data_IF_093508185683
#
_entry.id   IF_093508185683
#
_cell.length_a   1.000
_cell.length_b   1.000
_cell.length_c   1.000
_cell.angle_alpha   90.00
_cell.angle_beta   90.00
_cell.angle_gamma   90.00
#
_symmetry.space_group_name_H-M   'P 1'
#
loop_
_entity.id
_entity.type
_entity.pdbx_description
1 polymer ?
#
# COMPACT_ATOMS: atom_id res chain seq x y z
N UNK A 1 -89.38 -13.56 -6.35
CA UNK A 1 -88.90 -12.05 -6.86
C UNK A 1 -87.16 -12.03 -6.42
N UNK A 2 -86.72 -12.28 -4.85
CA UNK A 2 -85.80 -13.05 -4.84
C UNK A 2 -84.09 -13.51 -5.51
N UNK A 3 -84.13 -14.33 -6.21
CA UNK A 3 -83.30 -15.05 -6.99
C UNK A 3 -82.50 -14.58 -7.56
N UNK A 4 -82.39 -13.03 -8.19
CA UNK A 4 -81.90 -12.32 -9.35
C UNK A 4 -81.03 -11.14 -8.15
N UNK A 5 -80.80 -10.85 -7.07
CA UNK A 5 -80.31 -9.99 -6.42
C UNK A 5 -78.58 -10.60 -6.32
N UNK A 6 -77.89 -9.26 -5.80
CA UNK A 6 -76.39 -9.61 -5.88
C UNK A 6 -76.01 -9.66 -4.74
N UNK A 7 -74.91 -9.93 -4.02
CA UNK A 7 -75.15 -10.20 -2.37
C UNK A 7 -74.96 -9.23 -1.56
N UNK A 8 -74.42 -7.70 -2.34
CA UNK A 8 -74.67 -6.36 -1.59
C UNK A 8 -76.08 -6.09 -1.31
N UNK A 9 -77.36 -6.57 -2.52
CA UNK A 9 -78.26 -6.01 -2.42
C UNK A 9 -79.36 -7.27 -1.43
N UNK A 10 -78.75 -8.32 -1.28
CA UNK A 10 -79.16 -9.04 -0.64
C UNK A 10 -79.09 -8.70 1.20
N UNK A 11 -77.93 -8.13 1.16
CA UNK A 11 -77.10 -7.74 2.57
C UNK A 11 -78.06 -6.65 3.14
N UNK A 12 -78.22 -5.83 1.82
CA UNK A 12 -79.12 -4.61 2.28
C UNK A 12 -80.46 -4.68 2.51
N UNK A 13 -81.15 -5.43 1.85
CA UNK A 13 -82.46 -6.14 2.18
C UNK A 13 -82.42 -6.75 3.22
N UNK A 14 -81.29 -7.57 3.77
CA UNK A 14 -81.46 -8.53 5.53
C UNK A 14 -81.03 -7.10 6.09
N UNK A 15 -80.58 -6.22 6.06
CA UNK A 15 -80.40 -4.73 6.79
C UNK A 15 -81.35 -4.16 7.11
N UNK A 16 -82.13 -3.69 5.51
CA UNK A 16 -83.57 -3.12 6.12
C UNK A 16 -84.60 -4.05 6.74
N UNK A 17 -84.93 -5.13 6.34
CA UNK A 17 -85.46 -6.29 6.93
C UNK A 17 -85.95 -6.52 8.54
N UNK A 18 -84.25 -6.41 8.90
CA UNK A 18 -83.51 -6.29 10.00
C UNK A 18 -84.02 -5.53 10.65
N UNK A 19 -83.64 -3.67 10.85
CA UNK A 19 -84.08 -2.60 10.81
C UNK A 19 -85.53 -2.23 11.00
N UNK A 20 -86.35 -2.77 10.15
CA UNK A 20 -87.57 -2.52 10.08
C UNK A 20 -88.44 -3.16 10.94
N UNK A 21 -87.86 -5.06 11.15
CA UNK A 21 -88.42 -5.82 11.85
C UNK A 21 -87.91 -5.62 13.41
N UNK A 22 -86.82 -5.14 13.63
CA UNK A 22 -86.74 -4.47 15.04
C UNK A 22 -87.52 -3.32 15.36
N UNK A 23 -87.59 -2.26 14.41
CA UNK A 23 -88.65 -1.14 14.76
C UNK A 23 -90.55 -1.38 15.07
N UNK A 24 -90.70 -2.43 14.32
CA UNK A 24 -91.69 -3.21 14.38
C UNK A 24 -92.14 -3.78 15.65
N UNK A 25 -90.96 -4.95 16.04
CA UNK A 25 -91.06 -5.66 17.87
C UNK A 25 -90.61 -4.77 18.30
N UNK A 26 -90.08 -3.38 18.25
CA UNK A 26 -89.53 -2.55 19.57
C UNK A 26 -91.01 -1.67 19.79
N UNK A 27 -91.79 -1.23 18.66
CA UNK A 27 -92.89 -0.70 18.45
C UNK A 27 -94.05 -1.61 19.06
N UNK A 28 -94.22 -2.81 18.88
CA UNK A 28 -95.13 -3.90 19.36
C UNK A 28 -94.65 -4.46 20.56
N UNK A 29 -93.62 -4.43 21.20
CA UNK A 29 -93.28 -4.74 22.66
C UNK A 29 -93.88 -3.41 23.37
N UNK A 30 -93.50 -2.18 23.47
CA UNK A 30 -94.10 -1.14 23.80
C UNK A 30 -95.52 -0.95 24.03
N UNK A 31 -96.08 -1.14 22.48
CA UNK A 31 -97.39 -1.23 22.52
C UNK A 31 -98.08 -2.41 23.48
N UNK A 32 -97.47 -3.16 23.88
CA UNK A 32 -97.67 -4.04 24.37
C UNK A 32 -97.54 -4.18 26.16
N UNK A 33 -96.57 -3.66 26.43
CA UNK A 33 -96.19 -3.12 27.67
C UNK A 33 -96.74 -2.18 28.00
N UNK A 34 -97.83 -1.10 27.23
CA UNK A 34 -98.68 -0.28 27.54
C UNK A 34 -99.89 -0.30 27.59
N UNK A 35 -100.46 -1.93 26.68
CA UNK A 35 -101.65 -2.45 27.15
C UNK A 35 -101.85 -3.44 28.12
N UNK A 36 -100.67 -3.79 28.87
CA UNK A 36 -100.68 -3.84 30.42
C UNK A 36 -101.27 -2.98 31.23
N UNK A 37 -100.82 -1.94 31.05
CA UNK A 37 -100.56 -0.52 32.54
C UNK A 37 -102.26 -0.12 32.20
N UNK A 38 -103.02 -0.27 31.43
CA UNK A 38 -103.91 0.67 31.47
C UNK A 38 -105.66 -0.31 31.75
N UNK A 39 -106.51 -0.64 32.34
CA UNK A 39 -107.57 -1.60 32.25
C UNK A 39 -108.42 -0.55 32.70
N UNK A 40 -109.36 -0.06 31.77
CA UNK A 40 -110.47 1.01 32.04
C UNK A 40 -110.03 2.41 31.46
N UNK A 41 -109.96 3.03 30.68
CA UNK A 41 -111.16 4.01 30.00
C UNK A 41 -110.88 4.37 28.33
N UNK A 42 -111.79 5.62 28.09
CA UNK A 42 -112.15 5.71 26.26
C UNK A 42 -111.38 5.44 25.15
N UNK A 43 -112.09 5.05 24.34
CA UNK A 43 -111.22 5.13 22.85
C UNK A 43 -110.46 6.19 22.00
N UNK A 44 -110.51 7.63 22.74
CA UNK A 44 -109.47 8.94 22.49
C UNK A 44 -108.13 8.33 23.00
N UNK A 45 -107.86 8.11 24.16
CA UNK A 45 -107.02 8.15 24.78
C UNK A 45 -105.80 7.29 24.69
N UNK A 46 -106.32 6.07 23.87
CA UNK A 46 -105.19 4.86 23.05
C UNK A 46 -104.75 5.48 21.74
N UNK A 47 -105.24 6.37 21.24
CA UNK A 47 -104.48 7.10 19.96
C UNK A 47 -103.31 8.20 20.48
N UNK A 48 -103.59 8.69 21.34
CA UNK A 48 -102.66 9.32 22.22
C UNK A 48 -101.49 9.16 22.56
N UNK A 49 -101.64 7.79 23.38
CA UNK A 49 -100.69 6.75 23.73
C UNK A 49 -99.61 6.17 22.70
N UNK A 50 -100.09 5.27 21.95
CA UNK A 50 -99.41 5.47 20.46
C UNK A 50 -98.83 6.24 19.99
N UNK A 51 -98.99 7.16 20.14
CA UNK A 51 -98.47 8.27 19.60
C UNK A 51 -97.05 8.85 19.96
N UNK A 52 -97.39 9.44 21.47
CA UNK A 52 -96.34 9.62 22.73
C UNK A 52 -95.28 7.97 22.36
N UNK A 53 -95.59 7.11 22.54
CA UNK A 53 -94.72 5.92 21.97
C UNK A 53 -93.93 5.65 21.04
N UNK A 54 -94.78 6.25 19.91
CA UNK A 54 -94.16 6.13 18.66
C UNK A 54 -93.07 7.69 18.26
N UNK A 55 -93.38 8.51 19.27
CA UNK A 55 -92.60 9.58 19.04
C UNK A 55 -91.04 9.40 20.02
N UNK A 56 -91.31 8.95 20.60
CA UNK A 56 -90.18 8.31 21.80
C UNK A 56 -89.38 7.61 21.65
N UNK A 57 -90.19 6.38 20.58
CA UNK A 57 -89.26 5.53 20.24
C UNK A 57 -88.46 5.84 19.04
N UNK A 58 -88.67 6.98 18.25
CA UNK A 58 -88.22 7.49 17.15
C UNK A 58 -87.09 8.29 17.63
N UNK A 59 -87.42 9.24 19.10
CA UNK A 59 -86.18 9.91 19.94
C UNK A 59 -85.43 8.80 20.23
N UNK A 60 -85.61 7.62 20.83
CA UNK A 60 -84.43 6.64 21.27
C UNK A 60 -83.89 6.20 19.77
N UNK A 61 -84.11 5.93 18.85
CA UNK A 61 -83.64 5.53 17.51
C UNK A 61 -82.85 6.50 17.37
N UNK A 62 -83.02 7.36 17.13
CA UNK A 62 -81.90 8.75 16.88
C UNK A 62 -81.10 9.02 17.82
N UNK A 63 -81.01 8.86 19.54
CA UNK A 63 -80.11 8.92 20.32
C UNK A 63 -78.96 7.58 20.05
N UNK A 64 -80.13 6.39 20.04
CA UNK A 64 -78.71 5.12 19.90
C UNK A 64 -78.00 5.54 18.40
N UNK A 65 -78.66 5.69 17.20
CA UNK A 65 -77.54 5.83 16.37
C UNK A 65 -76.65 6.97 16.35
N UNK A 66 -76.95 7.78 16.70
CA UNK A 66 -75.84 8.97 17.67
C UNK A 66 -74.88 8.36 18.55
N UNK A 67 -75.27 7.62 19.70
CA UNK A 67 -74.04 7.00 20.35
C UNK A 67 -73.31 5.83 19.36
N UNK A 68 -73.95 5.17 18.39
CA UNK A 68 -72.91 4.54 17.80
C UNK A 68 -72.72 5.03 16.74
N UNK A 69 -72.74 6.13 16.24
CA UNK A 69 -71.93 7.21 15.05
C UNK A 69 -70.87 7.21 16.08
N UNK A 70 -71.07 8.36 17.14
CA UNK A 70 -69.91 9.01 17.92
C UNK A 70 -69.01 8.47 18.54
N UNK A 71 -69.39 6.91 19.16
CA UNK A 71 -68.62 6.05 19.83
C UNK A 71 -68.22 4.89 18.97
N UNK A 72 -68.86 4.61 18.36
CA UNK A 72 -68.31 3.27 17.41
C UNK A 72 -67.90 3.59 16.00
N UNK A 73 -68.79 4.56 14.97
CA UNK A 73 -68.33 4.45 13.86
C UNK A 73 -67.09 5.22 13.62
N UNK A 74 -67.64 6.72 13.65
CA UNK A 74 -66.50 7.70 13.85
C UNK A 74 -64.72 7.28 14.40
N UNK A 75 -64.67 6.49 15.64
CA UNK A 75 -63.48 6.05 16.01
C UNK A 75 -62.73 5.23 15.25
N UNK A 76 -63.73 4.30 14.52
CA UNK A 76 -62.87 3.08 14.15
C UNK A 76 -62.74 3.53 12.42
N UNK A 77 -64.17 4.62 12.17
CA UNK A 77 -63.39 5.28 10.94
C UNK A 77 -61.75 5.81 11.00
N UNK A 78 -61.55 6.65 11.79
CA UNK A 78 -60.67 7.11 12.22
C UNK A 78 -59.24 6.05 12.65
N UNK A 79 -59.24 5.21 13.22
CA UNK A 79 -58.46 4.39 13.30
C UNK A 79 -58.01 3.33 12.23
N UNK A 80 -59.12 3.18 11.24
CA UNK A 80 -58.16 2.44 9.94
C UNK A 80 -58.10 3.41 8.94
N UNK A 81 -58.62 4.77 9.12
CA UNK A 81 -57.37 5.79 8.25
C UNK A 81 -56.71 6.16 8.92
N UNK A 82 -56.31 6.10 9.67
CA UNK A 82 -54.58 5.87 10.25
C UNK A 82 -54.13 5.05 10.26
N UNK A 83 -54.33 3.52 10.36
CA UNK A 83 -53.67 2.26 10.15
C UNK A 83 -53.46 2.45 8.83
N UNK A 84 -54.39 2.41 7.69
CA UNK A 84 -53.76 2.58 5.93
C UNK A 84 -52.81 3.77 5.59
N UNK A 85 -53.44 5.08 6.43
CA UNK A 85 -52.22 6.08 5.98
C UNK A 85 -51.09 5.93 6.24
N UNK A 86 -50.74 5.65 7.63
CA UNK A 86 -49.35 4.64 8.07
C UNK A 86 -49.03 3.68 7.58
N UNK A 87 -49.80 2.76 7.58
CA UNK A 87 -49.44 1.43 6.82
C UNK A 87 -48.61 1.80 5.16
N UNK A 88 -49.23 2.56 4.69
CA UNK A 88 -48.40 3.33 3.07
C UNK A 88 -47.63 3.80 3.39
N UNK A 89 -47.61 4.71 4.46
CA UNK A 89 -45.78 5.52 4.48
C UNK A 89 -45.49 4.26 4.87
N UNK A 90 -45.42 3.49 6.10
CA UNK A 90 -44.20 2.41 6.02
C UNK A 90 -43.86 1.62 4.83
N UNK A 91 -44.82 1.13 4.07
CA UNK A 91 -44.14 0.87 2.63
C UNK A 91 -43.60 1.40 2.28
N UNK A 92 -43.26 2.41 2.05
CA UNK A 92 -42.64 3.77 1.10
C UNK A 92 -41.50 3.59 1.74
N UNK A 93 -41.24 3.85 3.14
CA UNK A 93 -39.94 3.84 3.99
C UNK A 93 -39.05 2.14 3.51
N UNK A 94 -40.10 1.35 3.65
CA UNK A 94 -39.35 0.03 3.47
C UNK A 94 -38.86 -0.35 2.11
N UNK A 95 -39.54 -0.14 1.27
CA UNK A 95 -39.05 0.22 -0.15
C UNK A 95 -37.73 1.27 -0.16
N UNK A 96 -37.34 2.23 0.21
CA UNK A 96 -35.99 2.73 0.26
C UNK A 96 -35.27 1.77 1.14
N UNK A 97 -35.37 1.57 2.09
CA UNK A 97 -34.80 0.51 2.78
C UNK A 97 -34.12 -0.45 1.87
N UNK A 98 -35.05 -1.15 1.25
CA UNK A 98 -34.74 -2.30 0.52
C UNK A 98 -33.48 -1.65 -0.86
N UNK A 99 -33.94 -0.49 -1.26
CA UNK A 99 -33.14 0.11 -2.19
C UNK A 99 -31.81 0.56 -1.57
N UNK A 100 -31.38 0.39 0.01
CA UNK A 100 -30.36 1.22 0.54
C UNK A 100 -29.51 -0.27 0.78
N UNK A 101 -30.18 -1.45 1.11
CA UNK A 101 -29.46 -3.02 1.41
C UNK A 101 -29.44 -3.49 -0.19
N UNK A 102 -29.67 -3.27 -1.23
CA UNK A 102 -28.87 -3.29 -2.31
C UNK A 102 -28.38 -2.75 -2.89
N UNK A 103 -27.67 -1.31 -2.04
CA UNK A 103 -26.44 -0.56 -2.56
C UNK A 103 -24.81 -1.63 -1.65
N UNK A 104 -25.40 -1.53 -0.12
CA UNK A 104 -24.87 -2.12 0.16
C UNK A 104 -23.78 -3.47 0.08
N UNK A 105 -24.75 -4.28 -0.50
CA UNK A 105 -25.12 -5.80 -1.36
C UNK A 105 -23.74 -5.26 -2.28
N UNK A 106 -24.03 -4.56 -3.39
CA UNK A 106 -22.78 -3.85 -4.39
C UNK A 106 -21.39 -3.40 -3.96
N UNK A 107 -21.68 -2.72 -2.57
CA UNK A 107 -20.52 -2.35 -1.99
C UNK A 107 -19.50 -3.78 -1.56
N UNK A 108 -20.11 -4.37 -0.75
CA UNK A 108 -19.73 -5.45 -0.51
C UNK A 108 -19.01 -6.00 -1.69
N UNK A 109 -19.51 -6.26 -2.71
CA UNK A 109 -19.03 -7.28 -3.60
C UNK A 109 -16.91 -6.31 -4.12
N UNK A 110 -17.17 -4.78 -4.13
CA UNK A 110 -16.38 -3.98 -4.61
C UNK A 110 -15.27 -4.16 -3.18
N UNK A 111 -15.91 -4.15 -1.85
CA UNK A 111 -14.47 -4.25 -0.95
C UNK A 111 -14.50 -5.95 -1.03
N UNK A 112 -14.95 -6.73 -1.05
CA UNK A 112 -14.11 -7.70 -1.29
C UNK A 112 -13.45 -8.18 -2.51
N UNK A 113 -13.67 -7.64 -3.75
CA UNK A 113 -12.46 -7.37 -4.61
C UNK A 113 -11.09 -6.79 -4.36
N UNK A 114 -11.33 -5.56 -3.23
CA UNK A 114 -10.35 -4.50 -3.14
C UNK A 114 -9.48 -5.76 -1.81
N UNK A 115 -10.26 -6.51 -1.23
CA UNK A 115 -9.68 -7.56 -0.32
C UNK A 115 -8.93 -8.26 -1.23
N UNK A 116 -9.48 -8.78 -2.12
CA UNK A 116 -8.66 -10.24 -2.73
C UNK A 116 -7.21 -9.69 -3.38
N UNK A 117 -7.81 -8.19 -4.05
CA UNK A 117 -6.45 -8.43 -4.67
C UNK A 117 -5.00 -7.72 -3.77
N UNK A 118 -5.26 -6.64 -2.58
CA UNK A 118 -4.66 -6.25 -0.93
C UNK A 118 -4.18 -7.84 -0.95
N UNK A 119 -4.20 -8.70 -0.88
CA UNK A 119 -4.09 -10.35 -0.39
C UNK A 119 -2.83 -10.67 -0.84
N UNK A 120 -3.09 -10.63 -2.90
CA UNK A 120 -2.21 -10.76 -3.90
C UNK A 120 -0.80 -10.27 -3.32
N UNK A 121 -1.37 -8.32 -2.97
CA UNK A 121 -0.19 -7.00 -3.36
C UNK A 121 0.46 -8.04 -2.08
N UNK A 122 0.07 -7.52 -0.79
CA UNK A 122 0.95 -8.56 0.32
C UNK A 122 1.45 -9.83 0.12
N UNK A 123 1.37 -10.55 -0.50
CA UNK A 123 2.23 -11.91 -0.79
C UNK A 123 3.16 -12.03 -1.92
N UNK A 124 2.66 -10.44 -3.24
CA UNK A 124 3.99 -10.60 -3.97
C UNK A 124 5.06 -9.64 -3.50
N UNK A 125 4.32 -8.70 -1.79
CA UNK A 125 5.34 -7.69 -1.89
C UNK A 125 6.85 -9.03 -0.80
N UNK A 126 5.99 -9.45 0.24
CA UNK A 126 6.70 -11.05 1.23
C UNK A 126 7.53 -11.47 0.43
N UNK A 127 7.22 -12.03 -1.71
CA UNK A 127 7.93 -12.65 -2.59
C UNK A 127 9.24 -11.91 -2.77
N UNK A 128 8.88 -10.63 -2.93
CA UNK A 128 9.74 -9.85 -3.33
C UNK A 128 11.01 -9.29 -2.49
N UNK A 129 10.14 -9.55 -1.68
CA UNK A 129 11.14 -9.02 -0.11
C UNK A 129 12.32 -10.01 0.16
N UNK A 130 11.82 -11.38 -0.28
CA UNK A 130 12.70 -12.46 0.42
C UNK A 130 13.91 -12.23 -1.06
N UNK A 131 13.36 -12.14 -2.10
CA UNK A 131 14.28 -12.36 -2.95
C UNK A 131 15.59 -10.88 -3.06
N UNK A 132 14.99 -10.15 -2.60
CA UNK A 132 15.82 -8.71 -1.89
C UNK A 132 17.06 -9.38 -0.76
N UNK A 133 16.26 -10.08 -0.02
CA UNK A 133 17.23 -10.89 1.12
C UNK A 133 18.26 -11.89 0.44
N UNK A 134 17.93 -13.11 -0.95
CA UNK A 134 18.49 -13.52 -1.33
C UNK A 134 20.23 -12.75 -1.74
N UNK A 135 19.85 -11.70 -2.52
CA UNK A 135 20.67 -10.80 -3.28
C UNK A 135 21.49 -9.88 -2.62
N UNK A 136 20.79 -9.33 -1.59
CA UNK A 136 21.58 -9.47 -0.23
C UNK A 136 22.87 -10.26 0.32
N UNK A 137 22.47 -11.47 0.72
CA UNK A 137 23.27 -12.27 1.19
C UNK A 137 24.30 -12.96 -0.33
N UNK A 138 23.79 -12.97 -1.41
CA UNK A 138 24.74 -12.83 -2.11
C UNK A 138 25.77 -12.00 -2.23
N UNK A 139 25.61 -10.42 -1.90
CA UNK A 139 26.33 -9.43 -1.51
C UNK A 139 27.22 -9.25 -0.52
N UNK A 140 27.12 -9.99 0.03
CA UNK A 140 28.08 -10.39 1.88
C UNK A 140 28.74 -11.64 1.06
N UNK A 141 28.27 -11.96 0.55
CA UNK A 141 29.66 -13.02 0.05
C UNK A 141 30.73 -12.27 -1.12
N UNK A 142 30.39 -11.79 -1.69
CA UNK A 142 30.61 -11.29 -2.81
C UNK A 142 31.99 -10.05 -2.28
N UNK A 143 31.36 -9.27 -1.47
CA UNK A 143 32.06 -8.18 -0.68
C UNK A 143 32.97 -9.52 0.36
N UNK A 144 32.99 -10.34 0.70
CA UNK A 144 33.80 -11.04 1.77
C UNK A 144 35.19 -11.51 0.64
N UNK A 145 34.64 -12.17 -0.41
CA UNK A 145 35.85 -12.10 -1.71
C UNK A 145 36.71 -11.09 -1.84
N UNK A 146 35.95 -9.78 -1.90
CA UNK A 146 36.82 -8.61 -2.34
C UNK A 146 37.37 -8.12 -0.63
N UNK A 147 37.05 -8.42 0.25
CA UNK A 147 38.08 -7.51 1.05
C UNK A 147 38.95 -8.81 1.24
N UNK A 148 38.99 -10.05 1.09
CA UNK A 148 40.30 -11.16 0.93
C UNK A 148 41.32 -10.32 -0.23
N UNK A 149 40.26 -10.18 -1.32
CA UNK A 149 41.23 -9.68 -2.60
C UNK A 149 41.98 -8.29 -2.23
N UNK A 150 41.62 -7.57 -1.34
CA UNK A 150 42.20 -6.07 -1.53
C UNK A 150 43.39 -6.60 -0.14
N UNK A 151 43.10 -7.59 0.88
CA UNK A 151 43.99 -8.09 2.02
C UNK A 151 45.30 -8.61 1.22
N UNK A 152 45.05 -9.43 0.34
CA UNK A 152 46.19 -10.03 -0.51
C UNK A 152 46.84 -8.75 -1.30
N UNK A 153 46.56 -8.01 -2.36
CA UNK A 153 46.97 -6.95 -2.67
C UNK A 153 47.74 -5.95 -1.68
N UNK A 154 47.50 -5.53 -0.44
CA UNK A 154 48.27 -5.14 0.87
C UNK A 154 49.26 -5.95 0.77
N UNK A 155 49.43 -6.99 0.91
CA UNK A 155 50.39 -8.11 1.17
C UNK A 155 51.61 -8.10 0.17
N UNK A 156 50.56 -8.28 -1.16
CA UNK A 156 52.03 -8.24 -2.29
C UNK A 156 52.73 -6.57 -2.10
N UNK A 157 51.81 -5.29 -2.09
CA UNK A 157 52.22 -4.29 -2.23
C UNK A 157 53.86 -4.18 -1.50
N UNK A 158 53.67 -5.02 0.07
CA UNK A 158 54.40 -4.67 0.84
C UNK A 158 55.46 -5.35 0.16
N UNK A 159 55.27 -6.38 0.02
CA UNK A 159 56.54 -7.43 -0.91
C UNK A 159 57.49 -6.81 -1.84
N UNK A 160 56.45 -5.66 -3.11
CA UNK A 160 56.86 -5.12 -3.97
C UNK A 160 57.87 -3.54 -2.82
N UNK A 161 57.12 -3.36 -2.21
CA UNK A 161 58.06 -2.25 -1.59
C UNK A 161 59.83 -2.59 -0.92
N UNK A 162 59.52 -3.75 -0.22
CA UNK A 162 60.76 -4.40 -0.04
C UNK A 162 61.77 -5.17 -1.40
N UNK A 163 61.09 -5.10 -1.84
CA UNK A 163 62.26 -5.72 -3.25
C UNK A 163 62.84 -4.36 -3.97
N UNK A 164 61.98 -3.06 -4.05
CA UNK A 164 62.22 -1.53 -4.40
C UNK A 164 63.65 -1.20 -3.36
N UNK A 165 63.02 -1.49 -1.99
CA UNK A 165 64.04 -1.51 -0.72
C UNK A 165 65.32 -2.10 -0.88
N UNK A 166 65.24 -3.48 -1.80
CA UNK A 166 66.45 -3.58 -1.95
C UNK A 166 67.18 -3.46 -3.36
N UNK A 167 66.68 -3.24 -4.39
CA UNK A 167 67.05 -2.01 -5.44
C UNK A 167 68.06 -0.80 -5.40
N UNK A 168 67.26 -0.45 -4.57
CA UNK A 168 67.70 0.67 -4.13
C UNK A 168 69.23 0.92 -3.42
N UNK A 169 69.21 -0.24 -2.24
CA UNK A 169 70.60 -0.34 -1.76
C UNK A 169 71.73 -1.01 -2.58
N UNK A 170 71.01 -1.74 -3.59
CA UNK A 170 72.30 -2.58 -4.97
C UNK A 170 72.65 -0.94 -5.58
N UNK A 171 71.79 -0.34 -6.08
CA UNK A 171 72.11 0.88 -7.01
C UNK A 171 73.07 2.14 -5.97
N UNK A 172 73.03 1.96 -4.89
CA UNK A 172 73.43 2.96 -4.28
C UNK A 172 75.21 2.44 -3.87
N UNK A 173 75.99 1.18 -3.81
CA UNK A 173 76.49 -0.05 -3.63
C UNK A 173 77.02 0.05 -5.22
N UNK A 174 76.22 -0.24 -6.07
CA UNK A 174 76.76 0.32 -7.21
C UNK A 174 77.36 2.06 -7.53
N UNK A 175 76.93 2.83 -7.24
CA UNK A 175 77.39 4.30 -7.15
C UNK A 175 78.58 4.31 -6.60
N UNK A 176 78.59 3.94 -5.28
CA UNK A 176 79.96 3.59 -4.49
C UNK A 176 81.39 3.14 -5.12
N UNK A 177 80.85 2.02 -5.98
CA UNK A 177 81.94 0.78 -6.72
C UNK A 177 82.32 1.79 -8.16
N UNK A 178 81.00 2.46 -8.47
CA UNK A 178 81.87 3.20 -10.00
C UNK A 178 82.81 4.67 -9.70
N UNK A 179 82.28 5.09 -8.62
CA UNK A 179 82.74 6.37 -7.75
C UNK A 179 84.76 6.06 -7.47
N UNK A 180 84.62 4.65 -6.59
CA UNK A 180 86.10 3.74 -6.67
C UNK A 180 86.88 3.69 -8.23
N UNK A 181 85.96 3.05 -8.73
CA UNK A 181 86.62 2.84 -10.34
C UNK A 181 87.18 4.09 -11.04
N UNK A 182 86.42 5.20 -11.05
CA UNK A 182 86.29 6.88 -11.45
C UNK A 182 88.15 7.25 -11.36
N UNK A 183 87.93 6.99 -9.36
CA UNK A 183 89.62 7.41 -8.87
C UNK A 183 90.27 6.31 -9.12
N UNK A 184 90.55 5.10 -9.48
CA UNK A 184 91.75 4.59 -10.26
C UNK A 184 92.01 4.94 -11.39
N UNK A 185 90.65 5.50 -12.52
CA UNK A 185 90.83 5.53 -13.67
C UNK A 185 91.89 7.06 -13.95
N UNK A 186 91.36 7.87 -13.58
CA UNK A 186 92.32 9.05 -12.85
C UNK A 186 93.80 8.77 -12.64
N UNK A 187 93.79 7.62 -11.45
CA UNK A 187 95.14 7.79 -11.10
C UNK A 187 96.10 6.77 -12.31
N UNK A 188 95.23 6.14 -13.01
CA UNK A 188 96.02 5.82 -14.63
C UNK A 188 96.02 6.69 -15.63
N UNK A 189 95.16 7.70 -15.49
CA UNK A 189 95.43 8.58 -16.39
C UNK A 189 96.77 9.58 -16.16
N UNK A 190 96.88 9.96 -15.06
CA UNK A 190 97.78 10.78 -14.06
C UNK A 190 99.12 9.85 -14.38
N UNK A 191 99.40 8.31 -14.20
CA UNK A 191 100.49 7.68 -14.80
C UNK A 191 101.06 7.69 -16.52
N UNK A 192 99.91 7.26 -17.28
CA UNK A 192 100.05 7.99 -18.55
C UNK A 192 100.38 8.90 -18.81
N UNK A 193 100.46 10.21 -18.41
CA UNK A 193 100.93 11.41 -18.74
C UNK A 193 101.89 11.19 -18.20
N UNK A 194 102.11 10.69 -17.14
CA UNK A 194 103.97 11.11 -15.94
C UNK A 194 104.19 9.93 -17.15
N UNK A 195 104.15 8.59 -17.66
CA UNK A 195 104.95 7.47 -18.60
C UNK A 195 105.20 8.25 -20.00
N UNK A 196 103.99 8.62 -20.51
CA UNK A 196 104.63 9.98 -21.76
C UNK A 196 105.52 10.98 -21.83
N UNK A 197 105.64 11.61 -20.89
CA UNK A 197 106.56 12.49 -19.86
C UNK A 197 107.92 12.41 -20.21
N UNK A 198 108.31 10.94 -19.79
CA UNK A 198 109.07 10.06 -19.21
C UNK A 198 109.75 9.97 -20.62
N UNK A 199 108.93 9.21 -21.40
CA UNK A 199 109.42 8.21 -22.70
C UNK A 199 109.67 9.60 -24.29
N UNK A 200 109.14 10.93 -23.75
CA UNK A 200 109.93 11.76 -24.44
C UNK A 200 110.63 12.59 -23.67
N UNK A 201 111.41 12.78 -22.57
CA UNK A 201 112.34 12.97 -22.06
C UNK A 201 113.96 11.54 -22.66
N UNK A 202 113.16 10.69 -22.81
CA UNK A 202 114.29 9.31 -23.08
C UNK A 202 114.33 9.62 -24.65
N UNK A 203 113.45 10.13 -25.45
CA UNK A 203 113.44 10.15 -26.57
C UNK A 203 114.21 11.49 -27.00
N UNK A 204 114.54 12.42 -26.43
CA UNK A 204 115.24 13.60 -26.79
C UNK A 204 116.74 13.40 -26.11
N UNK A 205 116.64 12.68 -24.84
CA UNK A 205 117.98 12.23 -24.32
C UNK A 205 118.43 11.07 -25.49
N UNK A 206 118.02 10.69 -26.29
CA UNK A 206 118.36 9.25 -27.32
C UNK A 206 118.91 9.96 -28.18
N UNK A 207 117.88 10.85 -28.89
CA UNK A 207 118.32 11.98 -30.31
C UNK A 207 119.87 12.65 -29.82
N UNK A 208 119.99 12.75 -28.75
CA UNK A 208 121.19 13.63 -27.96
C UNK A 208 122.41 13.00 -28.05
N UNK A 209 122.07 11.97 -27.71
CA UNK A 209 123.54 10.50 -27.45
C UNK A 209 123.80 9.64 -29.47
N UNK A 210 123.30 10.36 -30.31
CA UNK A 210 123.71 10.39 -31.46
C UNK A 210 122.88 8.75 -32.24
N UNK A 211 124.50 8.64 -32.79
CA UNK A 211 124.45 7.14 -33.38
C UNK A 211 124.64 6.02 -32.17
N UNK A 212 124.65 6.25 -31.39
CA UNK A 212 124.48 5.29 -29.70
C UNK A 212 123.31 5.27 -28.76
N UNK A 213 122.48 6.46 -29.71
CA UNK A 213 121.09 6.39 -28.77
C UNK A 213 120.20 6.14 -30.10
N UNK A 214 120.32 5.65 -30.80
CA UNK A 214 119.33 4.99 -32.11
C UNK A 214 118.43 4.21 -32.18
N UNK A 215 118.98 2.84 -30.74
CA UNK A 215 117.98 1.79 -30.43
C UNK A 215 117.17 2.46 -29.16
N UNK A 216 117.71 3.45 -27.98
CA UNK A 216 117.09 4.28 -26.99
C UNK A 216 116.10 4.92 -27.72
N UNK A 217 115.53 5.32 -29.06
CA UNK A 217 115.04 6.05 -29.42
C UNK A 217 114.31 5.29 -30.09
N UNK A 218 113.95 4.54 -30.53
CA UNK A 218 113.02 3.59 -31.09
C UNK A 218 112.27 2.78 -29.59
N UNK A 219 113.01 2.52 -28.80
CA UNK A 219 112.17 2.31 -28.18
C UNK A 219 111.33 3.06 -26.74
N UNK A 220 111.85 4.35 -26.80
CA UNK A 220 111.64 5.44 -26.44
C UNK A 220 110.01 5.90 -26.84
N UNK A 221 109.95 5.69 -28.58
CA UNK A 221 109.08 6.29 -29.56
C UNK A 221 107.67 5.38 -29.39
N UNK A 222 108.01 3.80 -29.17
CA UNK A 222 106.80 2.80 -28.64
C UNK A 222 106.53 2.58 -26.79
N UNK A 223 107.47 3.56 -26.23
CA UNK A 223 106.74 3.60 -25.10
C UNK A 223 105.70 4.48 -25.13
N UNK A 224 106.08 5.67 -25.79
CA UNK A 224 105.20 7.08 -25.82
C UNK A 224 104.19 6.53 -27.12
N UNK A 225 104.02 6.04 -27.93
CA UNK A 225 102.55 5.66 -28.50
C UNK A 225 102.03 4.76 -27.25
N UNK A 226 102.40 3.39 -26.87
CA UNK A 226 101.48 3.07 -25.56
C UNK A 226 100.94 3.62 -24.48
N UNK A 227 101.92 5.09 -24.21
CA UNK A 227 101.27 5.79 -23.14
C UNK A 227 100.05 7.14 -23.44
N UNK A 228 99.97 7.20 -25.27
CA UNK A 228 98.85 7.65 -25.74
C UNK A 228 98.10 7.01 -26.23
N UNK A 229 98.34 6.23 -26.80
CA UNK A 229 96.62 4.78 -26.58
C UNK A 229 96.53 4.21 -25.41
N UNK A 230 96.78 4.55 -24.21
CA UNK A 230 96.84 3.73 -22.55
C UNK A 230 95.78 5.29 -22.56
N UNK A 231 95.90 6.42 -22.89
CA UNK A 231 95.57 7.56 -22.25
C UNK A 231 93.88 7.71 -23.11
N UNK A 232 93.76 7.13 -24.74
CA UNK A 232 92.73 6.97 -25.04
C UNK A 232 91.71 6.24 -24.80
N UNK A 233 92.70 5.46 -23.96
CA UNK A 233 91.51 4.14 -23.39
C UNK A 233 91.22 4.64 -21.91
N UNK A 234 91.95 5.11 -21.33
CA UNK A 234 91.00 6.06 -19.85
C UNK A 234 90.36 6.84 -20.42
N UNK A 235 90.45 7.89 -21.27
CA UNK A 235 89.27 8.78 -21.81
C UNK A 235 88.17 7.90 -22.01
N UNK A 236 88.22 6.93 -22.71
CA UNK A 236 87.20 5.96 -23.65
C UNK A 236 86.34 5.59 -21.64
N UNK A 237 87.02 4.93 -20.71
CA UNK A 237 86.63 4.28 -19.99
C UNK A 237 85.67 5.95 -19.34
N UNK A 238 86.47 6.70 -18.53
CA UNK A 238 86.50 7.80 -18.08
C UNK A 238 84.64 7.83 -18.90
N UNK A 239 84.12 8.03 -20.04
CA UNK A 239 82.93 8.62 -20.45
C UNK A 239 82.14 7.32 -19.80
N UNK A 240 82.51 6.21 -19.99
CA UNK A 240 81.88 5.06 -19.20
C UNK A 240 80.79 5.44 -18.69
N UNK A 241 82.08 5.47 -16.98
CA UNK A 241 82.13 5.49 -15.58
C UNK A 241 80.60 6.82 -15.50
N UNK A 242 81.12 8.05 -16.40
CA UNK A 242 80.25 8.92 -16.49
C UNK A 242 78.93 8.80 -16.99
N UNK A 243 78.53 7.95 -17.98
CA UNK A 243 77.22 7.11 -18.38
C UNK A 243 76.36 6.22 -17.63
N UNK A 244 77.30 5.79 -16.53
CA UNK A 244 76.73 4.43 -15.37
C UNK A 244 76.51 5.25 -14.09
N UNK A 245 77.36 6.53 -13.75
CA UNK A 245 77.12 7.29 -12.52
C UNK A 245 75.27 7.66 -13.18
N UNK A 246 75.58 8.47 -13.96
CA UNK A 246 73.70 9.00 -14.95
C UNK A 246 73.10 8.05 -14.78
N UNK A 247 72.75 6.85 -15.26
CA UNK A 247 71.70 6.01 -15.18
C UNK A 247 71.81 5.47 -13.98
N UNK A 248 72.49 5.83 -12.77
CA UNK A 248 72.76 5.08 -11.52
C UNK A 248 71.65 6.28 -10.60
N UNK A 249 71.63 7.68 -10.97
CA UNK A 249 71.27 8.22 -10.33
C UNK A 249 69.56 8.61 -10.82
N UNK A 250 69.77 8.46 -12.07
CA UNK A 250 68.00 8.37 -12.76
C UNK A 250 67.66 6.64 -12.15
N UNK A 251 68.07 5.81 -11.64
CA UNK A 251 67.47 4.82 -11.12
C UNK A 251 66.97 4.92 -9.99
N UNK A 252 67.95 5.81 -9.13
CA UNK A 252 67.89 6.16 -7.62
C UNK A 252 66.30 7.05 -7.68
N UNK A 253 66.38 8.14 -8.47
CA UNK A 253 64.81 9.08 -8.75
C UNK A 253 63.59 7.72 -8.72
N UNK A 254 63.80 7.01 -9.71
CA UNK A 254 62.60 6.09 -9.89
C UNK A 254 62.29 5.05 -9.37
N UNK A 255 63.02 4.37 -8.35
CA UNK A 255 63.03 3.77 -7.26
C UNK A 255 62.36 4.76 -6.34
N UNK A 256 62.99 5.79 -5.80
CA UNK A 256 62.09 7.05 -4.82
C UNK A 256 60.61 7.17 -5.40
N UNK A 257 60.36 7.29 -6.13
CA UNK A 257 59.08 7.84 -7.31
C UNK A 257 58.33 6.38 -6.95
N UNK A 258 58.76 5.38 -7.34
CA UNK A 258 58.04 3.64 -7.18
C UNK A 258 57.77 3.14 -5.66
N UNK A 259 58.39 4.14 -4.76
CA UNK A 259 58.39 3.69 -3.40
C UNK A 259 56.96 4.94 -3.10
N UNK A 260 56.99 6.04 -3.12
CA UNK A 260 55.59 6.31 -2.76
C UNK A 260 54.82 6.05 -3.87
N UNK A 261 54.49 6.35 -4.73
CA UNK A 261 53.43 5.21 -5.56
C UNK A 261 52.70 4.20 -4.76
N UNK A 262 53.61 3.08 -4.45
CA UNK A 262 53.25 1.74 -3.67
C UNK A 262 52.76 2.44 -2.48
N UNK A 263 53.80 3.26 -1.58
CA UNK A 263 52.28 3.60 -0.77
C UNK A 263 51.45 4.53 -0.64
N UNK A 264 51.44 5.47 -1.87
CA UNK A 264 49.75 5.57 -1.78
C UNK A 264 48.76 4.55 -2.47
N UNK A 265 49.21 3.62 -2.94
CA UNK A 265 48.52 2.26 -3.17
C UNK A 265 48.18 1.33 -2.25
N UNK A 266 49.02 1.09 -1.11
CA UNK A 266 48.75 0.67 0.10
C UNK A 266 46.92 1.95 0.62
N UNK A 267 47.74 3.26 0.81
CA UNK A 267 46.61 3.91 1.13
C UNK A 267 45.22 3.48 0.49
N UNK A 268 45.08 4.33 -0.48
CA UNK A 268 44.00 3.51 -1.31
C UNK A 268 43.38 2.20 -0.93
N UNK A 269 44.22 0.89 -0.61
CA UNK A 269 44.08 -0.17 -0.63
C UNK A 269 43.00 -0.18 0.56
N UNK A 270 44.00 0.43 1.64
CA UNK A 270 43.06 0.32 3.38
C UNK A 270 41.84 1.34 3.30
N UNK A 271 41.65 2.37 2.12
CA UNK A 271 40.16 3.14 2.01
C UNK A 271 39.35 2.14 1.17
N UNK A 272 39.68 1.35 0.29
CA UNK A 272 38.93 0.32 -0.01
C UNK A 272 38.24 -0.49 0.85
N UNK A 273 38.95 -0.79 1.70
CA UNK A 273 38.91 -1.94 2.84
C UNK A 273 37.56 -1.69 3.84
N UNK A 274 37.88 -0.43 4.25
CA UNK A 274 37.19 0.37 4.94
C UNK A 274 35.41 0.30 4.23
N UNK A 275 35.43 0.78 3.06
CA UNK A 275 34.21 1.11 1.97
C UNK A 275 33.74 -0.42 2.52
N UNK A 276 34.30 -1.57 1.90
CA UNK A 276 33.66 -2.58 1.98
C UNK A 276 33.35 -2.88 3.17
N UNK A 277 33.58 -2.44 4.50
CA UNK A 277 33.24 -2.80 5.75
C UNK A 277 31.84 -2.00 6.30
N UNK A 278 31.87 -0.79 5.44
CA UNK A 278 30.32 -0.24 5.82
C UNK A 278 29.71 -0.51 4.83
N UNK A 279 30.23 -0.78 3.59
CA UNK A 279 29.18 -1.65 2.67
C UNK A 279 28.38 -2.86 3.29
N UNK A 280 29.01 -3.86 3.94
CA UNK A 280 28.56 -5.00 4.63
C UNK A 280 27.67 -4.28 5.86
N UNK A 281 28.17 -3.45 6.33
CA UNK A 281 26.97 -3.11 7.00
C UNK A 281 25.59 -2.28 7.04
N UNK A 282 25.97 -1.64 5.71
CA UNK A 282 24.44 -1.73 5.23
C UNK A 282 23.59 -2.38 4.45
N UNK A 283 24.86 -3.49 4.17
CA UNK A 283 24.20 -4.83 3.61
C UNK A 283 22.99 -5.70 4.57
N UNK A 284 23.55 -5.93 5.62
CA UNK A 284 23.05 -6.17 6.73
C UNK A 284 21.93 -5.95 7.68
N UNK A 285 21.93 -4.12 7.32
CA UNK A 285 20.62 -3.62 7.87
C UNK A 285 19.35 -3.64 7.04
N UNK A 286 20.13 -3.49 5.37
CA UNK A 286 19.13 -3.88 4.72
C UNK A 286 18.32 -5.71 4.67
N UNK A 287 19.05 -6.11 4.89
CA UNK A 287 18.60 -7.78 5.49
C UNK A 287 17.39 -7.81 6.89
N UNK A 288 17.67 -6.78 7.80
CA UNK A 288 17.12 -6.52 8.70
C UNK A 288 15.80 -6.05 8.13
N UNK A 289 15.63 -4.93 7.41
CA UNK A 289 14.36 -4.28 6.88
C UNK A 289 13.49 -5.51 6.06
N UNK A 290 14.37 -5.89 5.36
CA UNK A 290 13.10 -7.19 4.75
C UNK A 290 12.87 -8.03 5.69
N UNK A 291 13.43 -8.26 6.59
CA UNK A 291 12.84 -9.62 7.45
C UNK A 291 11.28 -8.87 8.21
N UNK A 292 11.48 -7.43 9.00
CA UNK A 292 10.25 -6.53 9.13
C UNK A 292 9.52 -6.19 7.40
N UNK A 293 9.51 -6.17 6.56
CA UNK A 293 8.72 -6.08 5.51
C UNK A 293 7.99 -7.30 5.40
N UNK A 294 8.49 -8.71 5.41
CA UNK A 294 7.62 -9.76 5.42
C UNK A 294 7.22 -10.31 6.78
N UNK A 295 7.49 -9.57 7.72
CA UNK A 295 6.75 -9.59 8.84
C UNK A 295 4.96 -9.08 8.64
N UNK A 296 5.14 -7.69 8.15
CA UNK A 296 4.06 -6.65 7.98
C UNK A 296 3.39 -7.34 6.66
N UNK A 297 4.11 -7.65 5.57
CA UNK A 297 3.42 -8.65 4.97
C UNK A 297 2.82 -9.77 5.01
N UNK A 298 2.58 -10.83 6.02
CA UNK A 298 2.15 -11.47 6.59
C UNK A 298 1.28 -11.41 7.64
N UNK A 299 1.14 -10.09 8.60
CA UNK A 299 0.41 -9.18 9.29
C UNK A 299 -1.14 -9.13 8.19
N UNK A 300 -0.42 -8.09 7.80
CA UNK A 300 -1.42 -8.26 6.36
C UNK A 300 -2.47 -8.59 6.14
N UNK A 301 -1.90 -10.09 5.42
CA UNK A 301 -2.44 -11.05 4.86
C UNK A 301 -3.52 -11.91 6.04
N UNK A 302 -3.14 -12.09 7.52
CA UNK A 302 -3.98 -11.86 8.77
C UNK A 302 -5.10 -11.54 8.57
N UNK A 303 -4.84 -10.18 8.43
CA UNK A 303 -5.84 -9.17 8.58
C UNK A 303 -6.77 -9.26 7.67
N UNK A 304 -6.19 -9.15 6.23
CA UNK A 304 -7.27 -9.46 5.02
C UNK A 304 -8.19 -10.69 5.21
N UNK A 305 -7.72 -11.50 6.14
CA UNK A 305 -8.36 -12.77 5.96
C UNK A 305 -9.42 -12.54 7.31
N UNK A 306 -9.19 -11.62 8.22
CA UNK A 306 -10.28 -11.32 9.59
C UNK A 306 -10.94 -9.78 8.42
N UNK A 307 -11.35 -9.61 7.72
CA UNK A 307 -12.15 -8.21 7.09
C UNK A 307 -12.79 -9.55 5.83
N UNK A 308 -11.97 -10.43 5.39
CA UNK A 308 -13.09 -11.08 4.53
C UNK A 308 -13.76 -11.84 5.25
N UNK A 309 -13.36 -12.54 6.70
CA UNK A 309 -14.93 -13.18 7.05
C UNK A 309 -15.84 -12.14 7.69
N UNK A 310 -15.67 -10.89 8.30
CA UNK A 310 -16.21 -10.11 7.90
C UNK A 310 -17.47 -9.77 7.14
N UNK A 311 -16.70 -9.19 6.07
CA UNK A 311 -17.41 -9.51 4.75
C UNK A 311 -19.08 -10.15 4.62
N UNK A 312 -18.19 -11.48 4.91
CA UNK A 312 -19.39 -12.79 5.20
C UNK A 312 -20.45 -12.96 5.77
N UNK A 313 -19.80 -12.43 6.90
CA UNK A 313 -21.07 -12.07 8.10
C UNK A 313 -22.09 -11.04 8.05
N UNK A 314 -21.76 -9.70 7.17
CA UNK A 314 -22.16 -8.70 6.69
C UNK A 314 -23.18 -9.12 5.71
N UNK A 315 -22.77 -9.82 4.60
CA UNK A 315 -23.55 -10.11 3.51
C UNK A 315 -24.44 -11.39 3.96
N UNK A 316 -24.46 -12.10 5.02
CA UNK A 316 -25.70 -12.85 5.46
C UNK A 316 -26.33 -11.89 6.02
N UNK A 317 -26.27 -11.00 6.71
CA UNK A 317 -26.86 -10.04 7.41
C UNK A 317 -27.81 -9.27 6.93
N UNK A 318 -27.10 -8.72 5.59
CA UNK A 318 -27.80 -8.03 4.76
C UNK A 318 -29.25 -8.56 3.78
N UNK A 319 -28.74 -10.40 3.54
CA UNK A 319 -29.29 -11.55 3.01
C UNK A 319 -31.26 -11.60 3.39
N UNK A 320 -30.88 -11.54 5.30
CA UNK A 320 -31.76 -11.42 6.17
C UNK A 320 -32.25 -10.34 6.54
N UNK A 321 -31.65 -9.19 6.54
CA UNK A 321 -32.42 -7.62 5.79
C UNK A 321 -33.28 -7.95 4.85
N UNK A 322 -32.75 -8.44 3.91
CA UNK A 322 -34.15 -8.27 2.76
C UNK A 322 -34.86 -9.30 3.07
N UNK A 323 -34.68 -10.29 2.90
CA UNK A 323 -36.07 -11.08 3.33
C UNK A 323 -37.00 -10.53 4.23
N UNK A 324 -36.90 -9.83 5.70
CA UNK A 324 -37.21 -9.14 6.39
C UNK A 324 -38.61 -8.24 6.13
N UNK A 325 -37.59 -7.16 4.93
CA UNK A 325 -37.87 -6.19 4.46
C UNK A 325 -39.28 -6.65 3.27
N UNK A 326 -39.08 -7.69 2.38
CA UNK A 326 -40.39 -8.53 2.09
C UNK A 326 -41.80 -9.17 2.79
N UNK A 327 -41.04 -9.35 3.63
CA UNK A 327 -41.91 -10.09 4.78
C UNK A 327 -42.98 -8.89 5.31
N UNK A 328 -42.16 -7.62 5.75
CA UNK A 328 -43.12 -5.88 6.26
C UNK A 328 -43.45 -5.84 5.17
N UNK A 329 -42.88 -5.65 3.76
CA UNK A 329 -44.09 -5.00 2.70
C UNK A 329 -45.17 -6.09 2.49
N UNK A 330 -45.02 -7.30 2.52
CA UNK A 330 -46.03 -8.34 2.77
C UNK A 330 -47.04 -8.34 3.39
N UNK A 331 -46.80 -8.27 5.03
CA UNK A 331 -47.57 -8.16 6.11
C UNK A 331 -48.32 -6.44 6.28
N UNK A 332 -47.57 -5.54 5.52
CA UNK A 332 -48.62 -3.94 5.64
C UNK A 332 -49.75 -3.89 4.30
N UNK A 333 -48.95 -4.53 3.14
CA UNK A 333 -50.16 -4.78 2.06
C UNK A 333 -51.49 -5.56 2.51
N UNK A 334 -51.04 -6.70 3.77
CA UNK A 334 -52.38 -6.99 3.99
C UNK A 334 -53.43 -6.65 5.40
N UNK A 335 -52.64 -5.55 5.70
CA UNK A 335 -52.95 -4.53 6.86
C UNK A 335 -54.02 -3.24 6.16
N UNK A 336 -53.52 -2.72 4.53
CA UNK A 336 -53.75 -1.73 3.59
C UNK A 336 -54.92 -2.91 2.70
N UNK A 337 -55.10 -3.57 2.70
CA UNK A 337 -56.89 -4.75 2.19
C UNK A 337 -57.63 -4.43 3.41
N UNK A 338 -56.84 -5.12 4.63
CA UNK A 338 -57.75 -5.52 6.12
C UNK A 338 -58.54 -3.80 5.85
N UNK A 339 -57.72 -2.93 6.20
CA UNK A 339 -58.18 -1.23 6.36
C UNK A 339 -59.13 -0.90 5.38
N UNK A 340 -59.12 -1.32 3.98
CA UNK A 340 -59.53 -0.99 3.23
C UNK A 340 -60.68 -1.68 3.05
N UNK A 341 -61.15 -3.50 3.51
CA UNK A 341 -62.42 -3.98 3.35
C UNK A 341 -63.45 -3.66 4.72
N UNK A 342 -62.89 -3.04 5.80
CA UNK A 342 -63.25 -2.44 7.34
C UNK A 342 -63.96 -1.39 6.38
N UNK A 343 -63.32 -0.15 6.13
CA UNK A 343 -63.70 0.82 5.53
C UNK A 343 -64.98 0.47 4.86
N UNK A 344 -64.55 0.01 3.86
CA UNK A 344 -65.17 -0.36 2.82
C UNK A 344 -67.16 -1.47 3.68
N UNK A 345 -66.72 -2.38 4.97
CA UNK A 345 -67.78 -2.49 4.88
C UNK A 345 -68.46 -2.10 6.35
N UNK A 346 -68.17 -0.80 6.87
CA UNK A 346 -68.56 0.32 7.64
C UNK A 346 -69.34 1.18 7.41
N UNK A 347 -68.64 1.67 5.61
CA UNK A 347 -69.05 2.54 5.24
C UNK A 347 -70.42 2.23 4.14
N UNK A 348 -70.52 0.67 4.14
CA UNK A 348 -71.41 -0.33 3.15
C UNK A 348 -72.70 -0.20 4.31
N UNK A 349 -72.37 -0.19 5.60
CA UNK A 349 -73.35 -0.66 6.90
C UNK A 349 -74.10 0.51 7.36
N UNK A 350 -73.27 2.39 7.10
CA UNK A 350 -73.73 3.06 7.70
C UNK A 350 -74.71 4.04 6.41
N UNK A 351 -75.83 4.14 6.68
CA UNK A 351 -76.86 4.63 5.43
C UNK A 351 -76.21 5.90 4.49
N UNK A 352 -76.59 5.10 3.14
CA UNK A 352 -76.24 6.05 1.60
C UNK A 352 -76.56 7.80 2.27
N UNK A 353 -77.11 8.45 3.52
CA UNK A 353 -77.20 9.51 3.45
C UNK A 353 -75.99 10.19 3.71
N UNK A 354 -74.74 9.68 4.52
CA UNK A 354 -74.04 10.54 4.95
C UNK A 354 -72.62 11.00 3.77
N UNK A 355 -72.98 9.91 2.72
CA UNK A 355 -71.97 10.07 1.33
C UNK A 355 -71.75 11.06 0.70
N UNK A 356 -73.59 11.52 0.37
CA UNK A 356 -73.63 12.99 0.14
C UNK A 356 -73.62 14.10 0.31
N UNK A 357 -73.72 14.37 2.11
CA UNK A 357 -73.51 15.39 2.37
C UNK A 357 -71.84 15.85 2.77
N UNK A 358 -71.09 14.44 2.44
CA UNK A 358 -69.66 14.72 2.90
C UNK A 358 -68.85 15.09 1.29
N UNK A 359 -69.36 14.49 0.18
CA UNK A 359 -69.00 14.61 -1.27
C UNK A 359 -69.55 16.39 -1.84
N UNK A 360 -70.66 17.04 -0.90
CA UNK A 360 -70.84 18.52 -1.05
C UNK A 360 -69.59 18.84 -0.39
N UNK A 361 -69.25 18.75 1.57
CA UNK A 361 -68.69 19.31 1.62
C UNK A 361 -66.75 18.69 1.01
N UNK A 362 -66.52 18.39 0.38
CA UNK A 362 -65.10 18.42 -0.07
C UNK A 362 -65.22 19.06 -1.70
N UNK A 363 -66.17 19.54 -2.13
CA UNK A 363 -66.18 20.19 -3.21
C UNK A 363 -65.74 21.49 -3.00
N UNK A 364 -66.00 22.07 -1.99
CA UNK A 364 -65.34 23.43 -1.02
C UNK A 364 -64.11 23.68 -1.14
N UNK A 365 -62.93 22.15 -0.77
CA UNK A 365 -61.41 22.17 -0.47
C UNK A 365 -61.09 22.47 -1.68
N UNK A 366 -61.18 22.32 -2.96
CA UNK A 366 -60.48 22.00 -3.95
C UNK A 366 -59.92 23.43 -4.11
N UNK A 367 -58.42 23.62 -3.64
CA UNK A 367 -57.67 24.68 -4.37
C UNK A 367 -56.29 23.85 -4.56
#
# INVERSE_FOLDING_TARGET
MFKNLNLEEKIKLKSLLSQSSLSIIGSIALISLYKVQIHHESGLNWGIGILVVAVVSIILIEIIQKIINDNLTNPIYNAIFHASVTSNEIIKETNKQEAVVNNHIQLLKTTSAIIDKLKKSSQKTKESALKVADKSQESLDLSAKEQKAVKSNIEKMKTLKQKIEIIAELILELSEHTQQIGSIIGAVEDITEQTNMLALNAAVEAARAGEHGKGFAVVASEIRKLADESKQATTKITSLIYDIQQATNSTVMATEEGTKEIESGVELAHQIAQNIDVLRNTINETVQAVDNIVKDAEQQMECTGEVNNSINLIDKGLLESSASINQSITALQGLVEVSKDLRDNILGNSNVKTIENFKKEYKDYKI
#
